data_IF_714825096055
#
_entry.id   IF_714825096055
#
_cell.length_a   1.000
_cell.length_b   1.000
_cell.length_c   1.000
_cell.angle_alpha   90.00
_cell.angle_beta   90.00
_cell.angle_gamma   90.00
#
_symmetry.space_group_name_H-M   'P 1'
#
loop_
_entity.id
_entity.type
_entity.pdbx_description
1 polymer ?
#
# COMPACT_ATOMS: atom_id res chain seq x y z
N UNK A 1 -8.50 11.23 6.20
CA UNK A 1 -7.35 11.40 5.25
C UNK A 1 -7.92 12.76 4.82
N UNK A 2 -6.02 13.38 4.51
CA UNK A 2 -6.28 15.12 3.31
C UNK A 2 -5.24 14.71 2.46
N UNK A 3 -4.84 15.41 1.65
CA UNK A 3 -4.10 16.10 0.30
C UNK A 3 -2.70 15.97 0.84
N UNK A 4 -2.47 16.62 1.79
CA UNK A 4 -1.29 16.38 2.02
C UNK A 4 -0.82 15.11 2.42
N UNK A 5 -1.71 13.78 3.62
CA UNK A 5 -1.41 12.81 3.38
C UNK A 5 -1.72 11.78 2.30
N UNK A 6 -2.22 12.12 1.44
CA UNK A 6 -2.37 11.47 -0.12
C UNK A 6 -0.91 11.76 -0.78
N UNK A 7 -0.34 12.65 -0.80
CA UNK A 7 0.85 12.60 -1.99
C UNK A 7 1.84 12.47 -0.87
N UNK A 8 1.76 11.94 0.67
CA UNK A 8 2.96 11.53 1.05
C UNK A 8 2.78 9.84 1.16
N UNK A 9 1.69 9.80 0.75
CA UNK A 9 1.23 7.95 0.43
C UNK A 9 1.82 7.61 -0.91
N UNK A 10 1.47 8.62 -2.02
CA UNK A 10 1.89 8.39 -3.33
C UNK A 10 3.72 8.24 -3.58
N UNK A 11 4.52 8.98 -2.51
CA UNK A 11 5.96 8.86 -2.27
C UNK A 11 6.15 7.22 -2.41
N UNK A 12 5.86 7.19 -0.68
CA UNK A 12 5.47 5.82 -0.31
C UNK A 12 5.39 4.50 -1.22
N UNK A 13 4.70 5.10 -2.58
CA UNK A 13 4.21 3.85 -3.86
C UNK A 13 4.93 4.29 -4.51
N UNK A 14 5.71 5.04 -4.96
CA UNK A 14 6.97 5.12 -5.54
C UNK A 14 8.01 4.64 -5.20
N UNK A 15 8.26 5.17 -4.03
CA UNK A 15 9.22 4.25 -3.26
C UNK A 15 9.15 2.11 -3.25
N UNK A 16 7.81 2.06 -3.44
CA UNK A 16 7.81 0.62 -3.07
C UNK A 16 7.71 0.72 -4.64
N UNK A 17 7.50 1.16 -5.76
CA UNK A 17 7.71 0.62 -7.35
C UNK A 17 9.39 0.30 -7.58
N UNK A 18 10.27 1.15 -6.89
CA UNK A 18 11.66 1.63 -7.03
C UNK A 18 11.98 0.17 -6.40
N UNK A 19 11.87 -0.49 -5.31
CA UNK A 19 12.26 -1.68 -4.46
C UNK A 19 11.92 -2.99 -5.16
N UNK A 20 10.31 -2.66 -5.79
CA UNK A 20 9.96 -3.95 -6.72
C UNK A 20 10.39 -4.01 -7.93
N UNK A 21 11.14 -3.14 -8.67
CA UNK A 21 11.63 -3.09 -9.54
C UNK A 21 12.81 -3.66 -9.40
N UNK A 22 13.71 -3.36 -9.03
CA UNK A 22 14.91 -3.36 -8.83
C UNK A 22 14.96 -5.00 -8.13
N UNK A 23 13.91 -5.49 -7.25
CA UNK A 23 14.03 -6.95 -6.91
C UNK A 23 13.49 -7.91 -8.36
N UNK A 24 12.61 -7.18 -8.66
CA UNK A 24 12.39 -8.26 -10.30
C UNK A 24 13.46 -8.28 -11.14
N UNK A 25 14.09 -7.38 -11.58
CA UNK A 25 15.40 -7.35 -12.31
C UNK A 25 16.59 -8.14 -11.68
N UNK A 26 16.66 -8.09 -10.58
CA UNK A 26 17.49 -9.01 -9.91
C UNK A 26 17.36 -10.40 -9.97
N UNK A 27 16.18 -10.72 -9.87
CA UNK A 27 15.95 -12.14 -9.42
C UNK A 27 14.03 -12.81 -10.26
N UNK A 28 13.77 -11.95 -10.81
CA UNK A 28 12.43 -12.15 -11.67
C UNK A 28 11.36 -12.29 -10.80
N UNK A 29 10.00 -11.97 -11.68
CA UNK A 29 9.37 -11.60 -10.81
C UNK A 29 8.37 -13.11 -10.03
N UNK A 30 8.62 -14.34 -10.56
CA UNK A 30 8.63 -15.48 -10.30
C UNK A 30 9.25 -15.78 -8.87
N UNK A 31 10.50 -14.99 -8.40
CA UNK A 31 11.20 -15.64 -7.44
C UNK A 31 10.82 -15.92 -6.19
N UNK A 32 10.95 -17.02 -5.67
CA UNK A 32 10.62 -17.30 -4.34
C UNK A 32 11.49 -17.64 -3.19
N UNK A 33 11.18 -16.80 -2.26
CA UNK A 33 12.43 -16.93 -1.24
C UNK A 33 12.23 -18.07 -0.12
N UNK A 34 13.63 -18.32 -0.34
CA UNK A 34 13.86 -19.72 -0.07
C UNK A 34 14.89 -19.86 1.33
N UNK A 35 15.24 -20.60 2.22
CA UNK A 35 16.50 -20.43 2.84
C UNK A 35 17.90 -20.93 2.10
N UNK A 36 18.51 -19.51 2.66
CA UNK A 36 19.70 -20.00 1.32
C UNK A 36 19.69 -18.64 0.14
N UNK A 37 18.38 -17.87 0.11
CA UNK A 37 18.80 -17.03 -0.87
C UNK A 37 19.40 -16.23 -0.68
N UNK A 38 20.07 -15.09 -1.70
CA UNK A 38 20.85 -14.12 -1.60
C UNK A 38 20.43 -13.18 -0.19
N UNK A 39 21.21 -12.71 0.67
CA UNK A 39 21.16 -11.53 1.42
C UNK A 39 20.42 -10.80 0.98
N UNK A 40 20.89 -9.59 -0.37
CA UNK A 40 20.23 -8.87 -0.97
C UNK A 40 18.96 -8.74 -1.17
N UNK A 41 18.41 -10.39 -1.45
CA UNK A 41 17.12 -10.62 -1.76
C UNK A 41 16.40 -10.74 -0.60
N UNK A 42 16.71 -11.12 0.27
CA UNK A 42 16.00 -10.66 1.48
C UNK A 42 15.77 -9.43 2.40
N UNK A 43 17.01 -8.46 1.70
CA UNK A 43 16.71 -6.91 2.37
C UNK A 43 15.53 -6.70 1.69
N UNK A 44 15.88 -6.45 0.10
CA UNK A 44 15.05 -5.59 -0.38
C UNK A 44 13.43 -6.46 -0.08
N UNK A 45 13.44 -7.93 0.01
CA UNK A 45 12.14 -8.47 0.63
C UNK A 45 11.42 -7.56 1.49
N UNK A 46 12.59 -7.89 2.61
CA UNK A 46 11.84 -7.03 4.27
C UNK A 46 11.71 -5.47 3.89
N UNK A 47 12.59 -4.74 3.03
CA UNK A 47 12.05 -3.09 2.56
C UNK A 47 10.80 -3.08 1.79
N UNK A 48 10.64 -3.82 1.07
CA UNK A 48 8.79 -3.96 0.31
C UNK A 48 8.09 -3.90 1.63
N UNK A 49 8.01 -5.17 2.33
CA UNK A 49 7.38 -5.71 3.73
C UNK A 49 7.25 -3.73 4.47
N UNK A 50 7.85 -3.10 5.06
CA UNK A 50 8.31 -1.72 5.34
C UNK A 50 7.31 -1.00 4.79
N UNK A 51 7.62 -1.13 3.35
CA UNK A 51 7.23 0.14 2.70
C UNK A 51 5.80 0.02 2.41
N UNK A 52 5.41 -1.31 2.65
CA UNK A 52 4.10 -1.93 2.67
C UNK A 52 2.95 -1.35 3.92
N UNK A 53 4.08 -1.60 4.81
CA UNK A 53 3.38 -1.27 6.35
C UNK A 53 3.41 0.20 6.57
N UNK A 54 4.24 1.31 6.15
CA UNK A 54 4.35 2.93 6.12
C UNK A 54 3.02 3.29 4.85
N UNK A 55 2.93 2.12 3.71
CA UNK A 55 1.56 3.20 3.42
C UNK A 55 0.37 2.37 4.16
N UNK A 56 0.08 1.56 4.75
CA UNK A 56 -0.89 1.07 5.62
C UNK A 56 -0.86 2.06 6.61
N UNK A 57 -0.08 1.98 7.27
CA UNK A 57 -0.27 3.65 8.36
C UNK A 57 -0.75 4.80 8.07
N UNK A 58 -0.07 4.88 6.87
CA UNK A 58 -1.13 6.59 6.07
C UNK A 58 -2.71 6.59 6.27
N UNK A 59 -2.88 5.07 6.26
CA UNK A 59 -4.47 5.26 5.34
C UNK A 59 -5.44 5.47 7.23
N UNK A 60 -6.81 5.70 6.41
CA UNK A 60 -7.34 5.37 8.09
C UNK A 60 -7.95 4.17 8.75
N UNK A 61 -7.66 3.94 10.28
CA UNK A 61 -7.87 2.77 10.57
C UNK A 61 -9.12 1.48 10.15
N UNK A 62 -10.61 2.57 9.84
CA UNK A 62 -11.42 2.06 9.27
C UNK A 62 -11.52 1.32 7.58
N UNK A 63 -10.32 2.16 7.16
CA UNK A 63 -10.10 1.62 5.74
C UNK A 63 -9.23 0.38 6.23
N UNK A 64 -7.98 0.16 6.80
CA UNK A 64 -7.39 -1.23 7.16
C UNK A 64 -8.28 -2.57 7.98
N UNK A 65 -9.55 -2.16 8.29
CA UNK A 65 -10.36 -3.09 9.06
C UNK A 65 -11.42 -3.70 7.85
N UNK A 66 -11.79 -2.73 7.33
CA UNK A 66 -12.90 -3.18 5.69
C UNK A 66 -12.31 -3.04 4.32
N UNK A 67 -11.12 -3.44 4.55
CA UNK A 67 -10.48 -3.67 3.03
C UNK A 67 -11.51 -3.98 1.90
N UNK A 68 -11.42 -3.36 0.95
CA UNK A 68 -12.21 -4.05 -0.60
C UNK A 68 -11.60 -5.40 -0.94
N UNK A 69 -12.83 -6.17 -0.47
CA UNK A 69 -12.47 -7.66 -1.35
C UNK A 69 -12.45 -7.66 -2.60
N UNK A 70 -12.73 -6.72 -3.40
CA UNK A 70 -12.64 -6.62 -5.43
C UNK A 70 -11.37 -6.87 -5.97
N UNK A 71 -10.23 -7.31 -5.36
CA UNK A 71 -8.68 -6.85 -5.93
C UNK A 71 -8.26 -8.37 -5.53
N UNK A 72 -7.40 -9.18 -6.75
CA UNK A 72 -6.98 -10.15 -6.45
C UNK A 72 -5.99 -10.41 -5.59
N UNK A 73 -6.21 -11.59 -4.35
CA UNK A 73 -5.52 -11.25 -3.28
C UNK A 73 -4.11 -12.05 -3.73
N UNK A 74 -3.34 -11.18 -4.13
CA UNK A 74 -1.76 -11.54 -4.81
C UNK A 74 -1.06 -12.20 -3.94
N UNK A 75 -0.78 -12.06 -2.69
CA UNK A 75 0.06 -13.06 -1.60
C UNK A 75 -0.43 -14.42 -1.90
N UNK A 76 -1.47 -14.52 -2.26
CA UNK A 76 -2.27 -15.91 -2.16
C UNK A 76 -1.45 -16.82 -3.31
N UNK A 77 -1.10 -16.45 -4.11
CA UNK A 77 -0.10 -16.68 -5.34
C UNK A 77 1.27 -16.45 -5.64
N UNK A 78 1.77 -15.44 -4.77
CA UNK A 78 3.11 -14.34 -5.15
C UNK A 78 3.50 -14.50 -3.99
N UNK A 79 5.11 -14.90 -3.58
CA UNK A 79 5.64 -14.44 -2.46
C UNK A 79 6.17 -12.81 -2.40
N UNK A 80 6.08 -11.71 -3.16
CA UNK A 80 6.28 -10.75 -3.15
C UNK A 80 5.36 -9.57 -4.23
N UNK A 81 5.23 -8.77 -3.56
CA UNK A 81 4.35 -8.08 -4.49
C UNK A 81 5.06 -7.63 -5.89
N UNK A 82 3.59 -7.35 -6.73
CA UNK A 82 4.70 -7.16 -8.62
C UNK A 82 4.06 -6.09 -8.56
N UNK A 83 5.17 -5.21 -9.81
CA UNK A 83 4.96 -3.98 -10.29
C UNK A 83 3.82 -3.71 -10.72
N UNK A 84 2.92 -4.82 -11.23
CA UNK A 84 1.78 -4.54 -11.84
C UNK A 84 0.36 -4.15 -10.67
N UNK A 85 0.42 -4.68 -9.22
CA UNK A 85 -0.16 -4.31 -8.40
C UNK A 85 -0.06 -3.30 -7.82
N UNK A 86 1.54 -2.90 -8.02
CA UNK A 86 2.21 -1.58 -7.70
C UNK A 86 1.07 -0.31 -8.36
N UNK A 87 1.25 -0.54 -9.74
CA UNK A 87 0.84 0.14 -10.65
C UNK A 87 -0.56 0.57 -10.47
N UNK A 88 -1.23 -0.44 -10.10
CA UNK A 88 -2.83 -0.27 -9.84
C UNK A 88 -2.97 0.81 -8.70
N UNK A 89 -2.14 0.64 -7.28
CA UNK A 89 -1.82 1.15 -6.10
C UNK A 89 -1.16 2.87 -6.48
N UNK A 90 -0.61 2.96 -7.55
CA UNK A 90 -0.19 4.23 -7.79
C UNK A 90 -1.74 5.17 -8.28
N UNK A 91 -2.40 4.56 -9.07
CA UNK A 91 -3.39 4.66 -9.90
C UNK A 91 -4.62 5.74 -8.66
N UNK A 92 -4.49 4.12 -8.23
CA UNK A 92 -5.77 4.51 -6.85
C UNK A 92 -5.32 5.89 -5.96
N UNK A 93 -4.27 5.96 -5.74
CA UNK A 93 -3.52 7.03 -4.76
C UNK A 93 -3.57 8.57 -5.88
N UNK A 94 -3.50 8.48 -6.91
CA UNK A 94 -3.31 9.58 -7.53
C UNK A 94 -5.41 9.89 -7.75
N UNK A 95 -5.69 8.53 -7.71
CA UNK A 95 -7.47 9.33 -7.62
C UNK A 95 -7.59 9.57 -6.87
N UNK A 96 -7.18 9.34 -5.23
CA UNK A 96 -7.51 9.75 -3.70
C UNK A 96 -6.62 11.00 -3.35
N UNK A 97 -5.65 11.81 -4.58
CA UNK A 97 -4.81 13.21 -4.62
C UNK A 97 -6.26 13.32 -4.56
N UNK A 98 -6.84 13.37 -5.86
CA UNK A 98 -7.73 14.16 -6.72
C UNK A 98 -9.17 14.24 -6.03
N UNK A 99 -9.31 12.91 -5.27
CA UNK A 99 -10.36 13.45 -4.83
C UNK A 99 -10.43 14.31 -2.98
N UNK A 100 -9.50 14.15 -2.60
CA UNK A 100 -9.02 15.09 -1.83
C UNK A 100 -8.69 16.40 -1.95
N UNK A 101 -8.39 16.77 -3.05
CA UNK A 101 -8.20 18.08 -3.63
C UNK A 101 -9.45 18.76 -4.00
N UNK A 102 -10.61 17.66 -4.33
CA UNK A 102 -11.78 18.24 -4.84
C UNK A 102 -12.39 18.53 -3.92
N UNK A 103 -12.79 17.69 -2.47
CA UNK A 103 -13.11 17.89 -0.95
C UNK A 103 -12.80 19.01 -0.22
N UNK A 104 -11.57 19.25 -0.64
CA UNK A 104 -11.07 20.42 0.35
C UNK A 104 -11.53 21.50 -0.18
N UNK A 105 -11.63 21.84 -1.78
CA UNK A 105 -11.94 23.26 -2.18
C UNK A 105 -13.05 23.01 -2.21
N UNK A 106 -14.39 22.19 -1.69
CA UNK A 106 -15.81 22.46 -1.57
C UNK A 106 -15.97 21.22 -1.01
N UNK A 107 -16.26 21.86 0.31
CA UNK A 107 -16.47 20.66 1.54
C UNK A 107 -18.53 20.87 1.55
N UNK A 108 -18.64 20.06 0.91
CA UNK A 108 -20.27 19.40 0.83
C UNK A 108 -20.69 18.83 2.45
N UNK A 109 -19.83 18.13 2.81
CA UNK A 109 -19.93 17.25 4.25
C UNK A 109 -18.37 17.49 5.42
N UNK A 110 -19.21 16.21 6.38
CA UNK A 110 -17.99 16.36 7.31
C UNK A 110 -16.81 14.98 6.58
N UNK A 111 -17.16 14.13 5.97
CA UNK A 111 -16.62 13.07 5.09
C UNK A 111 -16.76 12.57 3.93
N UNK A 112 -15.76 12.51 3.11
CA UNK A 112 -16.41 11.90 1.77
C UNK A 112 -16.27 10.25 1.47
N UNK A 113 -17.12 9.56 1.15
CA UNK A 113 -17.51 8.42 0.53
C UNK A 113 -16.17 7.73 -0.06
N UNK A 114 -16.04 8.85 -1.52
CA UNK A 114 -14.85 8.34 -2.34
C UNK A 114 -13.76 8.07 -1.71
N UNK A 115 -13.16 9.13 -0.88
CA UNK A 115 -11.88 9.22 -0.32
C UNK A 115 -12.15 7.61 0.94
N UNK A 116 -13.05 7.58 1.47
CA UNK A 116 -12.79 6.19 2.25
C UNK A 116 -13.00 5.04 1.27
N UNK A 117 -13.78 5.07 0.53
CA UNK A 117 -13.68 3.87 -0.91
C UNK A 117 -11.96 3.81 -1.18
N UNK A 118 -11.38 5.02 -1.63
CA UNK A 118 -9.83 4.42 -2.47
C UNK A 118 -9.01 3.85 -1.42
N UNK A 119 -9.46 4.31 -0.21
CA UNK A 119 -8.37 4.10 1.33
C UNK A 119 -8.87 2.54 1.34
N UNK A 120 -9.88 2.10 0.71
CA UNK A 120 -10.40 0.66 1.48
C UNK A 120 -9.74 -0.07 -0.11
N UNK A 121 -10.16 0.37 -1.14
CA UNK A 121 -8.95 -0.39 -2.39
C UNK A 121 -7.39 -0.63 -2.12
N UNK A 122 -6.64 0.95 -1.75
CA UNK A 122 -5.07 0.78 -1.41
C UNK A 122 -5.46 -0.13 -0.29
N UNK A 123 -5.63 -0.25 0.44
CA UNK A 123 -5.51 -1.46 1.77
C UNK A 123 -5.71 -2.71 1.10
N UNK A 124 -6.81 -3.00 0.21
CA UNK A 124 -6.61 -4.31 -0.53
C UNK A 124 -5.76 -4.90 -1.42
N UNK A 125 -4.64 -4.10 -1.61
CA UNK A 125 -3.42 -4.43 -2.07
C UNK A 125 -2.38 -4.50 -1.46
N UNK A 126 -2.27 -4.62 0.01
CA UNK A 126 -1.21 -5.07 0.97
C UNK A 126 -1.61 -5.72 1.46
N UNK A 127 -0.03 -6.60 1.45
CA UNK A 127 -0.17 -7.73 2.24
C UNK A 127 -0.83 -7.85 3.52
N UNK A 128 -1.59 -9.19 3.74
CA UNK A 128 -2.46 -8.79 5.03
C UNK A 128 -1.56 -8.62 6.36
N UNK A 129 -0.04 -9.03 6.61
CA UNK A 129 0.40 -8.96 7.70
C UNK A 129 1.08 -7.64 8.15
N UNK A 130 1.18 -6.71 6.87
CA UNK A 130 1.67 -5.19 6.67
C UNK A 130 0.45 -4.56 7.71
N UNK A 131 -1.18 -4.75 7.07
CA UNK A 131 -1.88 -4.22 7.58
C UNK A 131 -1.89 -4.01 9.15
N UNK A 132 -1.59 -5.42 9.69
CA UNK A 132 -1.99 -6.11 11.04
C UNK A 132 -1.14 -5.59 11.71
N UNK A 133 0.24 -5.28 11.63
CA UNK A 133 1.26 -4.71 12.11
C UNK A 133 1.02 -2.98 12.26
N UNK A 134 0.92 -2.31 11.25
CA UNK A 134 0.25 -1.46 10.90
C UNK A 134 -1.07 -1.27 12.02
N UNK A 135 -2.15 -1.52 12.10
CA UNK A 135 -3.26 -1.29 13.10
C UNK A 135 -2.80 -1.61 14.34
N UNK A 136 -1.34 -2.45 14.66
CA UNK A 136 -0.94 -3.09 16.15
C UNK A 136 -0.42 -1.76 16.33
N UNK A 137 0.81 -1.26 15.69
CA UNK A 137 1.12 0.14 16.15
C UNK A 137 0.38 1.32 16.12
N UNK A 138 -0.69 1.51 15.39
CA UNK A 138 -1.33 2.55 15.52
C UNK A 138 -2.38 2.59 16.82
N UNK A 139 -2.80 1.57 17.43
CA UNK A 139 -3.46 1.18 18.40
C UNK A 139 -2.63 1.59 19.67
N UNK A 140 -1.06 1.36 19.67
CA UNK A 140 0.13 1.70 20.91
C UNK A 140 -0.13 2.82 21.15
N UNK A 141 -0.02 3.80 19.62
CA UNK A 141 -0.17 5.29 19.69
C UNK A 141 -1.17 6.49 20.49
N UNK A 142 -2.50 5.47 20.55
CA UNK A 142 -3.63 6.62 20.63
C UNK A 142 -3.99 6.19 22.13
#
# INVERSE_FOLDING_TARGET
MNTAFARLLAAKVAELMETASIFQACYGKDYRMKPGSPTHAWDLYQSMLNQQTAIAQLLDIDALEDAALRLPQWWKWQESIDTGVIAQMAQETYHLIACCASFEANPTANSSPVIGCSQRVIASMLHPSTRMVAMGEMAKAS
#
